data_IF_350037246864
#
_entry.id   IF_350037246864
#
_cell.length_a   1.000
_cell.length_b   1.000
_cell.length_c   1.000
_cell.angle_alpha   90.00
_cell.angle_beta   90.00
_cell.angle_gamma   90.00
#
_symmetry.space_group_name_H-M   'P 1'
#
loop_
_entity.id
_entity.type
_entity.pdbx_description
1 polymer ?
#
# COMPACT_ATOMS: atom_id res chain seq x y z
N UNK A 1 -10.37 -2.77 -22.43
CA UNK A 1 -9.35 -3.52 -21.30
C UNK A 1 -8.60 -2.04 -20.69
N UNK A 2 -8.77 -1.20 -19.82
CA UNK A 2 -8.09 -0.54 -19.35
C UNK A 2 -8.70 0.01 -17.79
N UNK A 3 -9.74 -0.36 -17.25
CA UNK A 3 -9.87 -0.07 -16.51
C UNK A 3 -9.08 0.33 -14.90
N UNK A 4 -8.51 -1.39 -14.98
CA UNK A 4 -7.60 -1.67 -13.68
C UNK A 4 -6.74 -1.26 -13.50
N UNK A 5 -5.87 -0.64 -14.48
CA UNK A 5 -4.65 0.20 -14.37
C UNK A 5 -5.59 1.74 -13.72
N UNK A 6 -6.13 1.92 -14.09
CA UNK A 6 -6.51 3.75 -14.03
C UNK A 6 -7.11 3.22 -12.37
N UNK A 7 -7.55 2.48 -12.10
CA UNK A 7 -7.94 2.52 -10.55
C UNK A 7 -6.42 2.18 -9.41
N UNK A 8 -5.44 1.45 -9.50
CA UNK A 8 -4.30 1.61 -8.90
C UNK A 8 -3.94 2.68 -9.37
N UNK A 9 -3.68 3.20 -9.97
CA UNK A 9 -2.63 4.88 -10.15
C UNK A 9 -3.13 5.65 -9.34
N UNK A 10 -4.66 5.78 -9.24
CA UNK A 10 -5.84 5.97 -8.65
C UNK A 10 -5.74 6.01 -7.17
N UNK A 11 -5.73 5.19 -6.68
CA UNK A 11 -5.46 4.68 -5.39
C UNK A 11 -4.45 5.27 -4.85
N UNK A 12 -3.10 4.97 -5.96
CA UNK A 12 -1.79 5.30 -5.20
C UNK A 12 -1.88 6.92 -4.83
N UNK A 13 -2.57 7.36 -5.63
CA UNK A 13 -2.74 8.74 -5.81
C UNK A 13 -3.44 9.31 -4.66
N UNK A 14 -4.33 8.68 -4.53
CA UNK A 14 -5.17 9.08 -2.84
C UNK A 14 -4.25 9.18 -1.54
N UNK A 15 -3.87 7.69 -1.42
CA UNK A 15 -3.13 7.21 -0.65
C UNK A 15 -1.86 8.29 -0.62
N UNK A 16 -1.17 9.09 -1.73
CA UNK A 16 -0.17 9.86 -1.56
C UNK A 16 -0.85 11.39 -0.54
N UNK A 17 -1.99 12.06 -1.18
CA UNK A 17 -2.75 12.35 -0.39
C UNK A 17 -2.93 12.21 1.03
N UNK A 18 -3.45 11.04 1.25
CA UNK A 18 -3.32 11.29 2.71
C UNK A 18 -2.31 10.74 4.12
N UNK A 19 -1.11 10.78 3.22
CA UNK A 19 0.37 10.98 3.69
C UNK A 19 0.52 12.36 4.75
N UNK A 20 1.44 12.00 5.72
CA UNK A 20 1.88 13.46 6.32
C UNK A 20 2.55 13.90 5.21
N UNK A 21 2.83 15.49 5.30
CA UNK A 21 3.49 16.17 4.45
C UNK A 21 5.23 15.50 4.76
N UNK A 22 5.87 15.28 5.82
CA UNK A 22 7.00 15.19 6.29
C UNK A 22 7.26 13.49 5.43
N UNK A 23 6.45 12.63 5.41
CA UNK A 23 6.51 11.56 4.79
C UNK A 23 6.30 11.69 3.32
N UNK A 24 5.45 12.52 2.75
CA UNK A 24 5.67 13.01 1.23
C UNK A 24 6.37 13.38 0.47
N UNK A 25 7.50 14.16 1.23
CA UNK A 25 9.24 14.20 1.20
C UNK A 25 10.09 13.10 0.99
N UNK A 26 9.92 11.89 1.72
CA UNK A 26 10.16 10.97 1.88
C UNK A 26 10.01 9.86 1.04
N UNK A 27 8.89 10.12 0.08
CA UNK A 27 8.44 9.26 -0.96
C UNK A 27 8.15 9.56 -2.00
N UNK A 28 8.34 8.65 -3.13
CA UNK A 28 7.55 8.89 -4.23
C UNK A 28 6.25 8.15 -4.88
N UNK A 29 5.80 9.13 -5.88
CA UNK A 29 4.17 8.36 -5.98
C UNK A 29 4.38 6.54 -6.53
N UNK A 30 5.69 6.28 -7.49
CA UNK A 30 5.96 5.10 -8.02
C UNK A 30 6.50 4.13 -7.16
N UNK A 31 6.92 4.64 -6.14
CA UNK A 31 7.30 3.55 -4.56
C UNK A 31 5.96 3.23 -3.97
N UNK A 32 5.21 4.02 -3.86
CA UNK A 32 3.91 4.16 -3.14
C UNK A 32 2.87 2.84 -4.03
N UNK A 33 3.05 2.97 -5.32
CA UNK A 33 2.37 2.34 -6.06
C UNK A 33 3.35 0.75 -6.13
N UNK A 34 4.35 0.89 -6.21
CA UNK A 34 5.02 -0.63 -6.18
C UNK A 34 4.87 -1.20 -4.49
N UNK A 35 4.64 -0.13 -3.45
CA UNK A 35 3.77 -0.74 -2.05
C UNK A 35 2.45 -1.76 -2.46
N UNK A 36 2.21 -1.01 -2.83
CA UNK A 36 0.11 -1.31 -3.24
C UNK A 36 0.19 -2.55 -3.87
N UNK A 37 1.32 -2.64 -4.95
CA UNK A 37 0.99 -3.75 -5.99
C UNK A 37 1.96 -4.89 -5.32
N UNK A 38 2.87 -4.58 -4.64
CA UNK A 38 3.45 -5.96 -3.42
C UNK A 38 2.53 -6.67 -2.68
N UNK A 39 1.82 -5.44 -1.88
CA UNK A 39 0.52 -5.67 -1.18
C UNK A 39 -0.47 -6.70 -1.86
N UNK A 40 -1.26 -6.12 -2.71
CA UNK A 40 -1.88 -6.80 -3.68
C UNK A 40 -1.43 -8.41 -4.33
N UNK A 41 -0.27 -8.64 -4.67
CA UNK A 41 0.50 -9.54 -5.16
C UNK A 41 0.71 -10.22 -3.93
N UNK A 42 1.27 -10.10 -2.43
CA UNK A 42 0.87 -10.96 -1.05
C UNK A 42 -0.21 -11.47 -0.92
N UNK A 43 -1.53 -10.51 -0.93
CA UNK A 43 -2.80 -11.17 -0.59
C UNK A 43 -3.07 -11.92 -1.26
N UNK A 44 -3.01 -11.62 -2.79
CA UNK A 44 -3.53 -12.99 -3.39
C UNK A 44 -2.98 -14.40 -2.99
N UNK A 45 -1.35 -14.73 -2.53
CA UNK A 45 -0.88 -15.80 -2.08
C UNK A 45 -1.50 -16.13 -1.16
N UNK A 46 -2.39 -15.35 -0.06
CA UNK A 46 -3.03 -15.81 1.15
C UNK A 46 -4.09 -16.86 1.01
N UNK A 47 -4.43 -17.69 1.98
CA UNK A 47 -5.83 -18.30 2.14
C UNK A 47 -6.44 -17.56 3.16
N UNK A 48 -8.21 -18.13 2.86
CA UNK A 48 -8.95 -17.05 3.76
C UNK A 48 -8.68 -16.93 5.03
N UNK A 49 -8.30 -18.16 5.77
CA UNK A 49 -7.95 -17.71 7.44
C UNK A 49 -6.78 -16.84 7.44
N UNK A 50 -5.90 -16.63 6.36
CA UNK A 50 -4.65 -16.16 6.94
C UNK A 50 -5.11 -15.04 7.04
N UNK A 51 -6.16 -14.25 5.71
CA UNK A 51 -6.42 -12.95 5.76
C UNK A 51 -7.09 -12.51 6.73
N UNK A 52 -7.79 -13.20 7.54
CA UNK A 52 -8.65 -13.00 8.98
C UNK A 52 -7.56 -12.73 9.61
N UNK A 53 -6.53 -12.99 10.03
CA UNK A 53 -5.72 -13.12 11.36
C UNK A 53 -4.60 -12.39 10.87
N UNK A 54 -4.34 -11.46 9.49
CA UNK A 54 -2.97 -10.94 8.90
C UNK A 54 -2.98 -9.64 9.64
N UNK A 55 -2.15 -9.22 10.52
CA UNK A 55 -1.83 -7.31 10.49
C UNK A 55 -1.15 -6.78 9.83
N UNK A 56 -1.34 -5.70 9.95
CA UNK A 56 -0.50 -4.49 9.05
C UNK A 56 1.05 -4.18 9.08
N UNK A 57 1.33 -5.05 10.14
CA UNK A 57 2.57 -4.90 10.58
C UNK A 57 3.36 -5.97 9.76
N UNK A 58 3.04 -6.82 9.86
CA UNK A 58 3.48 -8.17 8.88
C UNK A 58 3.08 -7.84 7.39
N UNK A 59 2.45 -7.48 7.29
CA UNK A 59 2.10 -7.13 5.56
C UNK A 59 3.43 -6.06 5.06
N UNK A 60 3.50 -5.54 5.99
CA UNK A 60 4.52 -4.33 5.76
C UNK A 60 5.87 -5.00 6.07
N UNK A 61 6.05 -5.93 6.70
CA UNK A 61 7.48 -6.69 6.75
C UNK A 61 7.46 -7.16 5.63
N UNK A 62 6.50 -8.52 5.21
CA UNK A 62 6.64 -9.01 3.56
C UNK A 62 7.01 -8.36 2.66
N UNK A 63 5.99 -6.96 2.87
CA UNK A 63 6.32 -5.81 1.48
C UNK A 63 7.17 -5.43 1.51
N UNK A 64 7.61 -5.24 2.08
CA UNK A 64 9.25 -4.26 2.51
C UNK A 64 10.75 -5.37 2.29
N UNK A 65 10.25 -6.49 2.27
CA UNK A 65 11.22 -7.87 1.96
C UNK A 65 11.17 -8.05 0.51
N UNK A 66 9.59 -8.08 -0.13
CA UNK A 66 9.44 -8.37 -1.29
C UNK A 66 9.91 -6.82 -2.55
N UNK A 67 10.12 -5.90 -1.80
CA UNK A 67 10.56 -4.14 -2.54
C UNK A 67 12.07 -4.55 -2.59
N UNK A 68 12.62 -5.16 -1.45
CA UNK A 68 14.09 -4.81 -1.72
C UNK A 68 14.61 -6.02 -2.73
N UNK A 69 13.35 -7.26 -3.35
CA UNK A 69 14.32 -7.91 -4.00
C UNK A 69 13.79 -7.09 -5.47
N UNK A 70 13.44 -6.12 -5.52
CA UNK A 70 12.94 -4.95 -6.76
C UNK A 70 14.09 -4.22 -7.09
N UNK A 71 15.01 -3.71 -5.52
CA UNK A 71 15.93 -2.78 -5.83
C UNK A 71 15.12 -1.32 -5.02
N UNK A 72 14.48 -1.63 -4.66
CA UNK A 72 13.23 -0.82 -3.71
C UNK A 72 13.49 -0.35 -2.46
N UNK A 73 14.23 0.33 -1.44
CA UNK A 73 14.27 0.93 -0.22
C UNK A 73 13.98 1.25 0.26
N UNK A 74 12.65 1.00 0.95
CA UNK A 74 11.94 1.52 1.68
C UNK A 74 11.93 0.96 2.99
N UNK A 75 12.22 2.15 4.38
CA UNK A 75 11.74 1.22 5.71
C UNK A 75 10.47 0.38 5.97
N UNK A 76 10.23 -0.16 6.70
CA UNK A 76 9.36 -1.02 7.18
C UNK A 76 8.26 0.08 7.97
N UNK A 77 8.56 1.19 8.53
CA UNK A 77 7.85 2.02 9.23
C UNK A 77 7.23 2.96 8.05
N UNK A 78 8.02 3.56 6.62
CA UNK A 78 7.49 3.84 5.71
C UNK A 78 6.48 3.01 5.08
N UNK A 79 6.64 2.16 4.99
CA UNK A 79 5.48 0.79 3.89
C UNK A 79 4.36 0.51 5.05
N UNK A 80 4.49 0.80 6.46
CA UNK A 80 3.62 0.80 7.08
C UNK A 80 2.65 1.81 7.23
N UNK A 81 3.19 2.72 7.43
CA UNK A 81 2.47 4.13 6.89
C UNK A 81 1.79 4.93 5.50
N UNK A 82 2.55 3.75 4.20
CA UNK A 82 1.35 3.86 3.24
C UNK A 82 -0.11 3.20 3.48
N UNK A 83 0.72 1.85 3.89
CA UNK A 83 -0.30 1.22 4.13
C UNK A 83 -2.04 1.67 4.94
N UNK A 84 -1.56 2.13 6.19
CA UNK A 84 -2.30 3.32 7.16
C UNK A 84 -3.01 4.30 5.70
N UNK A 85 -2.36 4.81 5.07
CA UNK A 85 -2.51 6.43 4.03
C UNK A 85 -3.83 5.22 3.37
N UNK A 86 -3.59 4.04 2.95
CA UNK A 86 -4.41 3.50 2.11
C UNK A 86 -6.01 3.12 2.86
N UNK A 87 -5.75 2.61 3.88
CA UNK A 87 -6.67 2.31 4.57
C UNK A 87 -7.46 3.43 5.09
N UNK A 88 -6.84 4.46 5.28
CA UNK A 88 -7.78 5.55 5.36
C UNK A 88 -8.35 6.48 4.32
N UNK A 89 -7.97 6.50 3.21
CA UNK A 89 -8.55 6.15 1.87
C UNK A 89 -10.08 5.57 2.37
N UNK A 90 -10.00 4.15 2.10
CA UNK A 90 -11.26 3.86 1.35
C UNK A 90 -12.18 3.69 2.77
N UNK A 91 -11.58 3.69 4.25
CA UNK A 91 -12.22 4.06 5.49
C UNK A 91 -13.20 6.17 4.39
N UNK A 92 -12.83 6.43 4.25
CA UNK A 92 -13.10 8.04 3.54
C UNK A 92 -14.27 7.44 2.84
N UNK A 93 -14.06 7.30 1.71
CA UNK A 93 -15.21 6.85 0.50
C UNK A 93 -16.10 5.61 1.41
N UNK A 94 -15.94 4.99 2.55
CA UNK A 94 -16.68 4.17 2.87
C UNK A 94 -18.07 5.38 3.95
N UNK A 95 -17.41 6.83 4.36
CA UNK A 95 -18.13 7.99 5.07
C UNK A 95 -19.10 7.99 4.09
N UNK A 96 -18.92 8.28 2.87
CA UNK A 96 -19.62 9.35 1.63
C UNK A 96 -21.03 8.62 1.05
N UNK A 97 -20.58 7.25 1.50
CA UNK A 97 -22.13 6.31 0.79
C UNK A 97 -22.85 6.15 2.26
#
# INVERSE_FOLDING_TARGET
MNTAINTQESTALNTFRNLSTQLRSLITINEIFEVLKEKSNYYNTLTYTQKCIINTSNIAGTVQRRLRKKDIRLTKNLVKSILKAEEKYYQNLTTIY
#
